data_IF_615431771876
#
_entry.id   IF_615431771876
#
_cell.length_a   1.000
_cell.length_b   1.000
_cell.length_c   1.000
_cell.angle_alpha   90.00
_cell.angle_beta   90.00
_cell.angle_gamma   90.00
#
_symmetry.space_group_name_H-M   'P 1'
#
loop_
_entity.id
_entity.type
_entity.pdbx_description
1 polymer ?
#
# COMPACT_ATOMS: atom_id res chain seq x y z
N UNK A 1 -6.21 -0.66 -6.53
CA UNK A 1 -4.53 -0.71 -6.96
C UNK A 1 -4.21 -2.18 -7.77
N UNK A 2 -5.21 -2.87 -8.33
CA UNK A 2 -4.68 -3.81 -9.25
C UNK A 2 -3.99 -3.83 -10.58
N UNK A 3 -3.59 -2.22 -10.69
CA UNK A 3 -2.95 -2.10 -12.08
C UNK A 3 -1.69 -1.12 -11.21
N UNK A 4 -1.14 -1.03 -10.15
CA UNK A 4 0.18 -0.26 -9.10
C UNK A 4 0.84 -1.81 -9.96
N UNK A 5 2.32 -1.36 -10.56
CA UNK A 5 3.00 -2.17 -10.00
C UNK A 5 3.92 -2.46 -8.64
N UNK A 6 4.15 -3.22 -7.97
CA UNK A 6 4.99 -3.56 -7.10
C UNK A 6 5.30 -2.35 -6.19
N UNK A 7 6.48 -2.30 -7.60
CA UNK A 7 7.22 -0.71 -6.76
C UNK A 7 6.47 0.21 -6.21
N UNK A 8 5.23 0.48 -7.44
CA UNK A 8 4.61 1.73 -6.72
C UNK A 8 3.36 1.51 -5.72
N UNK A 9 3.03 0.02 -5.56
CA UNK A 9 2.15 -0.08 -4.37
C UNK A 9 3.13 -0.05 -2.55
N UNK A 10 4.61 -0.35 -2.81
CA UNK A 10 5.21 -0.09 -1.73
C UNK A 10 5.57 1.16 -1.73
N UNK A 11 5.88 1.98 -2.58
CA UNK A 11 5.93 3.54 -2.57
C UNK A 11 4.75 4.19 -1.89
N UNK A 12 3.57 3.69 -2.71
CA UNK A 12 2.02 4.04 -1.50
C UNK A 12 1.78 4.24 0.00
N UNK A 13 2.41 2.49 0.11
CA UNK A 13 2.63 2.17 1.85
C UNK A 13 3.45 2.99 2.61
N UNK A 14 4.63 3.33 2.11
CA UNK A 14 5.57 4.40 2.56
C UNK A 14 5.31 5.35 2.89
N UNK A 15 4.90 6.25 1.65
CA UNK A 15 4.15 7.85 1.72
C UNK A 15 3.09 8.08 2.76
N UNK A 16 2.05 6.50 2.69
CA UNK A 16 1.00 6.95 3.54
C UNK A 16 1.38 6.36 4.96
N UNK A 17 2.54 5.78 5.43
CA UNK A 17 2.85 5.93 6.57
C UNK A 17 3.42 7.45 7.37
N UNK A 18 4.29 7.88 6.20
CA UNK A 18 4.49 9.41 6.31
C UNK A 18 4.05 10.34 6.83
N UNK A 19 3.01 10.78 5.63
CA UNK A 19 2.04 11.34 6.43
C UNK A 19 0.68 11.18 6.54
N UNK A 20 0.59 10.12 7.42
CA UNK A 20 -0.59 9.82 8.39
C UNK A 20 -1.63 10.01 7.82
N UNK A 21 -1.64 8.76 6.67
CA UNK A 21 -3.32 8.78 6.18
C UNK A 21 -3.84 8.15 6.97
N UNK A 22 -5.68 8.17 6.99
CA UNK A 22 -6.25 7.26 7.54
C UNK A 22 -5.92 5.59 7.70
N UNK A 23 -5.63 5.46 8.78
CA UNK A 23 -5.27 3.96 9.10
C UNK A 23 -6.29 2.99 8.04
N UNK A 24 -7.45 2.98 7.51
CA UNK A 24 -7.93 2.24 6.87
C UNK A 24 -7.69 2.08 5.69
N UNK A 25 -6.91 2.93 4.75
CA UNK A 25 -5.79 2.68 3.76
C UNK A 25 -5.11 2.35 3.93
N UNK A 26 -4.21 2.49 4.56
CA UNK A 26 -3.02 1.68 4.94
C UNK A 26 -2.86 0.43 4.78
N UNK A 27 -4.28 -0.10 5.63
CA UNK A 27 -4.66 -1.39 6.08
C UNK A 27 -4.93 -2.19 4.47
N UNK A 28 -5.54 -1.53 3.34
CA UNK A 28 -5.93 -1.79 1.91
C UNK A 28 -4.40 -2.12 1.44
N UNK A 29 -3.57 -0.87 1.44
CA UNK A 29 -2.44 -1.24 0.94
C UNK A 29 -1.81 -2.28 1.50
N UNK A 30 -1.63 -3.11 2.97
CA UNK A 30 -1.32 -4.32 3.23
C UNK A 30 -2.05 -5.30 2.82
N UNK A 31 -2.89 -5.65 2.82
CA UNK A 31 -3.62 -6.60 1.92
C UNK A 31 -3.53 -6.92 1.04
N UNK A 32 -3.07 -5.50 -0.28
CA UNK A 32 -2.99 -6.01 -1.61
C UNK A 32 -1.20 -6.09 -1.80
N UNK A 33 -0.41 -6.33 -0.92
CA UNK A 33 1.07 -6.77 -0.81
C UNK A 33 0.45 -7.82 -0.53
N UNK A 34 -0.18 -8.19 0.76
CA UNK A 34 -0.21 -9.26 0.84
C UNK A 34 -0.71 -10.21 -0.10
N UNK A 35 -1.69 -9.99 -0.84
CA UNK A 35 -2.54 -10.94 -1.74
C UNK A 35 -1.48 -11.25 -3.59
N UNK A 36 0.03 -9.84 -3.01
CA UNK A 36 0.71 -10.25 -4.33
C UNK A 36 1.68 -11.12 -4.07
N UNK A 37 1.93 -11.49 -2.53
CA UNK A 37 2.99 -12.45 -2.27
C UNK A 37 4.22 -11.49 -2.06
N UNK A 38 4.24 -10.01 -1.05
CA UNK A 38 5.24 -9.28 -1.23
C UNK A 38 5.58 -8.94 0.01
#
# INVERSE_FOLDING_TARGET
>A
MLKLSNAALLEAYERAKKIRVEPAFIKLLVEEMKRRGM
#
